data_IF_215090088797
#
_entry.id   IF_215090088797
#
_cell.length_a   1.000
_cell.length_b   1.000
_cell.length_c   1.000
_cell.angle_alpha   90.00
_cell.angle_beta   90.00
_cell.angle_gamma   90.00
#
_symmetry.space_group_name_H-M   'P 1'
#
loop_
_entity.id
_entity.type
_entity.pdbx_description
1 polymer ?
#
# COMPACT_ATOMS: atom_id res chain seq x y z
N UNK A 1 16.44 -2.73 -13.47
CA UNK A 1 15.33 -2.62 -13.05
C UNK A 1 15.02 -3.37 -11.71
N UNK A 2 15.47 -4.74 -11.59
CA UNK A 2 15.59 -5.30 -9.92
C UNK A 2 16.60 -4.39 -9.46
N UNK A 3 17.25 -3.61 -10.05
CA UNK A 3 18.29 -2.55 -9.30
C UNK A 3 17.85 -1.52 -8.48
N UNK A 4 16.51 -1.25 -8.85
CA UNK A 4 15.50 0.07 -8.13
C UNK A 4 14.56 -0.88 -7.27
N UNK A 5 14.47 -1.53 -7.12
CA UNK A 5 13.61 -2.13 -6.34
C UNK A 5 14.08 -2.52 -4.92
N UNK A 6 15.66 -3.24 -5.51
CA UNK A 6 16.55 -3.74 -4.80
C UNK A 6 16.96 -2.46 -3.90
N UNK A 7 17.28 -0.91 -4.88
CA UNK A 7 17.87 0.27 -3.64
C UNK A 7 16.58 0.83 -3.00
N UNK A 8 15.30 0.75 -3.21
CA UNK A 8 14.19 1.00 -2.58
C UNK A 8 14.04 0.95 -1.41
N UNK A 9 13.99 -1.01 -1.36
CA UNK A 9 13.85 -1.98 -0.05
C UNK A 9 15.15 -1.89 0.48
N UNK A 10 16.66 -1.44 -0.14
CA UNK A 10 17.73 -1.49 0.48
C UNK A 10 17.82 -0.29 1.61
N UNK A 11 17.33 1.22 0.78
CA UNK A 11 16.96 2.46 1.46
C UNK A 11 15.91 2.72 2.41
N UNK A 12 14.88 1.72 2.80
CA UNK A 12 14.26 1.45 3.97
C UNK A 12 14.97 0.02 4.59
N UNK A 13 15.87 -0.40 4.55
CA UNK A 13 16.55 -1.28 5.57
C UNK A 13 15.66 -2.22 5.82
N UNK A 14 15.25 -3.09 4.58
CA UNK A 14 14.43 -4.20 4.67
C UNK A 14 14.83 -4.86 4.24
N UNK A 15 15.38 -6.28 5.23
CA UNK A 15 15.56 -7.18 4.88
C UNK A 15 14.96 -8.54 4.14
N UNK A 16 15.36 -9.53 3.51
CA UNK A 16 14.55 -10.65 3.18
C UNK A 16 14.13 -11.13 4.32
N UNK A 17 13.39 -11.71 4.56
CA UNK A 17 13.25 -13.31 5.61
C UNK A 17 13.37 -14.09 5.30
N UNK A 18 13.52 -14.96 6.56
CA UNK A 18 14.50 -16.69 6.44
C UNK A 18 13.72 -17.60 5.59
N UNK A 19 14.27 -18.84 5.40
CA UNK A 19 14.31 -19.45 4.55
C UNK A 19 12.69 -20.44 4.35
N UNK A 20 11.87 -20.56 5.53
CA UNK A 20 10.34 -21.17 5.56
C UNK A 20 9.30 -19.92 4.56
N UNK A 21 10.07 -18.64 4.19
CA UNK A 21 8.57 -17.99 3.34
C UNK A 21 8.99 -17.88 1.88
N UNK A 22 10.31 -18.63 1.59
CA UNK A 22 10.89 -18.70 0.53
C UNK A 22 9.62 -18.51 -0.62
N UNK A 23 8.76 -19.61 -0.69
CA UNK A 23 8.33 -20.27 -2.50
C UNK A 23 6.95 -19.25 -2.17
N UNK A 24 6.56 -18.45 -0.91
CA UNK A 24 5.17 -17.43 -1.37
C UNK A 24 5.78 -16.03 -2.00
N UNK A 25 7.55 -16.25 -1.47
CA UNK A 25 7.87 -14.55 -1.64
C UNK A 25 8.12 -14.49 -2.70
N UNK A 26 9.26 -15.86 -3.87
CA UNK A 26 9.05 -15.71 -4.92
C UNK A 26 7.93 -15.77 -6.08
N UNK A 27 6.77 -16.11 -5.89
CA UNK A 27 5.69 -15.49 -6.39
C UNK A 27 5.08 -14.07 -7.05
N UNK A 28 5.19 -13.60 -5.31
CA UNK A 28 4.55 -12.63 -5.17
C UNK A 28 6.29 -11.71 -5.92
N UNK A 29 7.04 -11.80 -5.73
CA UNK A 29 8.01 -10.80 -6.25
C UNK A 29 8.64 -10.86 -8.13
N UNK A 30 7.57 -12.06 -8.85
CA UNK A 30 8.02 -12.21 -10.06
C UNK A 30 5.91 -11.41 -10.51
N UNK A 31 5.20 -11.46 -9.38
CA UNK A 31 4.30 -10.42 -10.05
C UNK A 31 4.47 -9.09 -9.79
N UNK A 32 5.27 -8.30 -8.64
CA UNK A 32 5.83 -7.15 -8.66
C UNK A 32 6.39 -7.00 -9.74
N UNK A 33 7.58 -7.90 -10.29
CA UNK A 33 8.21 -7.54 -11.36
C UNK A 33 7.31 -7.42 -12.63
N UNK A 34 6.16 -8.09 -12.74
CA UNK A 34 5.59 -8.16 -13.67
C UNK A 34 4.60 -6.81 -13.69
N UNK A 35 4.14 -6.16 -12.25
CA UNK A 35 3.32 -5.32 -12.71
C UNK A 35 4.60 -3.59 -12.78
N UNK A 36 5.65 -3.83 -12.63
CA UNK A 36 6.52 -3.01 -12.35
C UNK A 36 6.53 -2.91 -14.51
N UNK A 37 7.13 -4.01 -14.87
CA UNK A 37 7.02 -4.20 -16.05
C UNK A 37 5.76 -3.61 -17.10
N UNK A 38 4.83 -4.22 -16.89
CA UNK A 38 3.39 -4.11 -17.72
C UNK A 38 3.52 -2.20 -17.73
N UNK A 39 3.33 -2.13 -19.10
CA UNK A 39 3.30 -1.12 -19.36
C UNK A 39 1.66 -0.39 -18.85
N UNK A 40 1.37 0.78 -18.29
CA UNK A 40 0.08 1.76 -18.27
C UNK A 40 -0.62 1.33 -19.73
N UNK A 41 -2.16 1.54 -18.79
CA UNK A 41 -3.11 0.95 -19.82
C UNK A 41 -3.71 2.26 -19.63
N UNK A 42 -4.87 2.27 -20.71
CA UNK A 42 -6.20 3.46 -20.73
C UNK A 42 -6.63 3.51 -19.17
N UNK A 43 -6.81 2.34 -18.33
CA UNK A 43 -6.96 2.54 -17.34
C UNK A 43 -6.47 2.61 -16.01
N UNK A 44 -5.37 3.21 -16.43
CA UNK A 44 -4.34 3.54 -15.53
C UNK A 44 -4.44 4.97 -15.54
N UNK A 45 -5.21 5.46 -15.56
CA UNK A 45 -5.74 7.24 -15.63
C UNK A 45 -4.98 7.97 -14.49
N UNK A 46 -4.79 9.36 -14.89
CA UNK A 46 -4.35 9.98 -13.79
C UNK A 46 -5.60 9.95 -12.74
N UNK A 47 -4.74 10.31 -11.44
CA UNK A 47 -5.46 10.49 -10.39
C UNK A 47 -4.58 10.59 -9.22
N UNK A 48 -5.38 10.18 -7.96
CA UNK A 48 -4.05 10.40 -6.63
C UNK A 48 -3.98 8.87 -5.70
N UNK A 49 -2.45 8.43 -6.00
CA UNK A 49 -2.93 7.31 -4.62
C UNK A 49 -2.70 7.97 -3.34
N UNK A 50 -3.35 7.39 -2.54
CA UNK A 50 -3.19 7.61 -1.17
C UNK A 50 -2.98 6.62 -0.18
N UNK A 51 -2.52 7.60 1.37
CA UNK A 51 -2.00 6.79 2.17
C UNK A 51 -2.98 7.38 3.16
N UNK A 52 -4.42 6.60 3.98
CA UNK A 52 -5.63 6.62 5.02
C UNK A 52 -4.58 5.92 6.45
N UNK A 53 -4.75 6.91 7.51
CA UNK A 53 -4.54 5.99 9.21
C UNK A 53 -5.93 5.71 9.23
N UNK A 54 -6.45 4.32 9.85
CA UNK A 54 -7.15 4.04 10.33
C UNK A 54 -7.58 4.08 11.49
N UNK A 55 -8.66 4.50 12.64
CA UNK A 55 -8.37 4.06 14.00
C UNK A 55 -9.73 2.93 14.13
N UNK A 56 -9.55 1.72 14.43
CA UNK A 56 -10.86 1.08 14.94
C UNK A 56 -11.82 1.07 16.03
N UNK A 57 -12.29 0.18 16.05
CA UNK A 57 -13.14 0.38 17.98
C UNK A 57 -12.28 -0.29 18.86
N UNK A 58 -11.90 -1.12 18.73
CA UNK A 58 -10.53 -1.30 19.57
C UNK A 58 -9.23 -0.41 19.65
N UNK A 59 -9.10 0.35 19.01
CA UNK A 59 -8.26 1.24 19.22
C UNK A 59 -7.04 0.57 18.15
N UNK A 60 -6.82 -0.48 17.91
CA UNK A 60 -6.13 -0.74 17.00
C UNK A 60 -6.09 0.16 15.54
N UNK A 61 -4.65 0.57 15.28
CA UNK A 61 -4.20 1.47 14.53
C UNK A 61 -3.81 0.83 13.22
N UNK A 62 -4.45 1.16 12.14
CA UNK A 62 -4.14 0.01 10.71
C UNK A 62 -3.92 1.52 9.35
N UNK A 63 -2.77 0.98 8.62
CA UNK A 63 -2.79 1.72 7.34
C UNK A 63 -3.63 1.32 6.24
N UNK A 64 -4.51 2.35 5.34
CA UNK A 64 -4.67 2.22 4.36
C UNK A 64 -4.35 2.66 3.09
N UNK A 65 -3.79 1.90 1.70
CA UNK A 65 -3.15 2.80 0.79
C UNK A 65 -4.24 2.37 -0.54
N UNK A 66 -4.86 3.26 -1.19
CA UNK A 66 -5.32 3.19 -2.32
C UNK A 66 -5.50 4.22 -3.03
N UNK A 67 -6.28 4.33 -4.43
CA UNK A 67 -6.55 4.97 -5.36
C UNK A 67 -7.63 5.87 -5.48
N UNK A 68 -7.86 7.45 -5.79
CA UNK A 68 -8.54 8.25 -6.13
C UNK A 68 -8.11 9.00 -7.00
N UNK A 69 -9.76 9.98 -7.97
CA UNK A 69 -9.13 11.04 -8.17
C UNK A 69 -9.29 12.21 -7.34
N UNK A 70 -10.20 11.98 -6.03
CA UNK A 70 -10.97 12.50 -4.68
C UNK A 70 -10.45 11.62 -3.96
N UNK A 71 -9.31 12.38 -3.39
CA UNK A 71 -9.15 11.33 -1.93
C UNK A 71 -10.06 11.88 -0.82
N UNK A 72 -10.59 13.01 -0.91
CA UNK A 72 -11.12 13.55 0.41
C UNK A 72 -12.80 13.04 -0.09
N UNK A 73 -13.34 12.94 -0.86
CA UNK A 73 -14.48 12.28 -1.29
C UNK A 73 -14.44 10.36 -0.49
N UNK A 74 -13.21 9.96 -1.37
CA UNK A 74 -12.96 8.71 -0.57
C UNK A 74 -12.71 8.30 0.34
N UNK A 75 -12.42 9.40 1.24
CA UNK A 75 -12.47 9.39 3.10
C UNK A 75 -13.77 9.30 3.44
N UNK A 76 -15.12 10.02 3.44
CA UNK A 76 -16.04 10.08 3.47
C UNK A 76 -16.72 8.78 3.18
N UNK A 77 -16.59 8.18 1.93
CA UNK A 77 -17.45 6.97 1.67
C UNK A 77 -16.31 5.56 2.48
N UNK A 78 -15.34 5.71 2.89
CA UNK A 78 -14.58 5.16 4.00
C UNK A 78 -15.07 4.87 5.20
N UNK A 79 -15.40 6.60 5.78
CA UNK A 79 -15.77 6.59 6.99
C UNK A 79 -17.72 5.97 7.18
N UNK A 80 -18.37 6.20 5.86
CA UNK A 80 -19.90 5.42 5.74
C UNK A 80 -19.61 3.96 5.66
N UNK A 81 -18.68 3.91 5.00
CA UNK A 81 -18.64 1.89 4.43
C UNK A 81 -18.32 1.11 6.23
N UNK A 82 -16.94 1.68 6.80
CA UNK A 82 -16.62 1.15 7.70
C UNK A 82 -16.89 2.08 9.17
N UNK A 83 -18.15 2.15 9.28
CA UNK A 83 -18.49 3.21 10.28
C UNK A 83 -18.37 3.52 11.82
N UNK A 84 -17.41 2.18 12.00
CA UNK A 84 -16.65 1.78 13.61
C UNK A 84 -15.69 2.60 13.32
N UNK A 85 -14.49 3.11 12.21
CA UNK A 85 -13.71 2.87 12.04
C UNK A 85 -13.19 4.60 11.53
N UNK A 86 -12.53 5.11 12.18
CA UNK A 86 -12.14 6.73 12.57
C UNK A 86 -10.67 6.49 11.02
N UNK A 87 -11.05 7.67 10.45
CA UNK A 87 -10.15 7.62 8.87
C UNK A 87 -9.66 9.04 8.88
N UNK A 88 -7.96 8.85 8.83
CA UNK A 88 -7.15 10.25 8.59
C UNK A 88 -6.61 9.90 7.45
N UNK A 89 -6.62 11.45 6.46
CA UNK A 89 -5.95 11.55 5.18
C UNK A 89 -4.27 11.58 5.53
N UNK A 90 -3.28 10.61 5.17
CA UNK A 90 -1.91 11.24 5.76
C UNK A 90 -1.49 11.65 4.67
N UNK A 91 -1.33 10.93 3.60
CA UNK A 91 -0.64 11.38 2.19
C UNK A 91 -1.63 11.43 0.91
N UNK A 92 -1.38 11.80 0.14
CA UNK A 92 -1.94 12.08 -1.24
C UNK A 92 -0.61 12.28 -2.32
N UNK A 93 -0.84 11.91 -3.29
CA UNK A 93 0.27 11.40 -3.95
C UNK A 93 -0.23 11.47 -5.76
N UNK A 94 0.10 12.48 -5.99
CA UNK A 94 -0.41 12.83 -7.54
C UNK A 94 0.17 11.89 -8.96
N UNK A 95 -0.74 11.60 -9.46
CA UNK A 95 0.38 10.66 -10.36
C UNK A 95 -0.83 10.39 -11.80
N UNK A 96 0.34 10.28 -12.94
CA UNK A 96 -0.36 9.99 -14.24
C UNK A 96 -1.12 8.54 -14.36
N UNK A 97 -1.01 7.58 -13.72
CA UNK A 97 -0.97 6.19 -13.56
C UNK A 97 -1.11 5.41 -11.99
N UNK A 98 -2.81 6.05 -11.63
CA UNK A 98 -2.36 6.00 -10.26
C UNK A 98 -3.33 4.84 -9.96
N UNK A 99 -3.82 3.93 -10.79
CA UNK A 99 -4.18 2.18 -10.60
C UNK A 99 -2.82 1.41 -10.83
N UNK A 100 -1.96 1.79 -11.56
CA UNK A 100 -0.60 0.77 -11.48
C UNK A 100 0.53 1.39 -10.58
N UNK A 101 0.42 2.52 -10.23
CA UNK A 101 1.02 3.30 -8.47
C UNK A 101 0.38 2.03 -7.51
N UNK A 102 -0.86 2.05 -7.84
CA UNK A 102 -1.30 1.51 -6.17
C UNK A 102 -0.99 -0.05 -6.37
N UNK A 103 -1.08 -0.71 -7.70
CA UNK A 103 -1.07 -2.57 -8.12
C UNK A 103 0.27 -2.81 -7.44
N UNK A 104 1.16 -1.71 -7.81
CA UNK A 104 2.78 -1.89 -7.50
C UNK A 104 3.01 -2.04 -6.19
N UNK A 105 2.24 -1.04 -5.24
CA UNK A 105 2.58 -1.09 -3.67
C UNK A 105 2.15 -1.72 -3.20
N UNK A 106 0.62 -2.18 -3.43
CA UNK A 106 0.14 -3.36 -3.12
C UNK A 106 0.90 -4.48 -2.83
N UNK A 107 1.44 -4.61 -4.31
CA UNK A 107 1.97 -5.99 -4.34
C UNK A 107 3.80 -5.80 -3.39
N UNK A 108 4.09 -4.33 -3.31
CA UNK A 108 5.38 -4.36 -2.83
C UNK A 108 5.16 -4.59 -1.10
N UNK A 109 4.08 -3.84 -0.89
CA UNK A 109 3.71 -4.31 0.95
C UNK A 109 3.38 -5.70 1.29
N UNK A 110 2.89 -6.59 0.25
CA UNK A 110 2.43 -7.72 0.49
C UNK A 110 3.72 -8.35 0.38
N UNK A 111 4.88 -8.25 -0.59
CA UNK A 111 6.15 -9.27 -0.01
C UNK A 111 7.07 -8.55 1.06
N UNK A 112 6.47 -7.77 1.25
CA UNK A 112 7.19 -6.73 2.61
C UNK A 112 6.20 -7.59 4.12
N UNK A 113 5.47 -8.29 3.73
CA UNK A 113 4.38 -8.94 4.27
C UNK A 113 3.76 -8.03 6.03
N UNK A 114 3.67 -7.18 5.36
CA UNK A 114 2.92 -5.63 5.87
C UNK A 114 1.35 -5.91 5.46
N UNK A 115 1.11 -7.01 4.96
CA UNK A 115 -0.42 -7.55 4.52
C UNK A 115 -0.94 -7.81 5.68
N UNK A 116 -1.94 -7.30 6.53
CA UNK A 116 -2.61 -7.81 7.71
C UNK A 116 -3.77 -9.14 6.93
N UNK A 117 -3.17 -10.38 7.26
CA UNK A 117 -4.09 -11.60 7.09
C UNK A 117 -5.91 -11.55 6.44
N UNK A 118 -6.29 -11.58 5.76
CA UNK A 118 -8.00 -11.19 5.38
C UNK A 118 -8.57 -11.34 6.45
N UNK A 119 -8.52 -10.84 7.32
CA UNK A 119 -10.08 -10.54 8.37
C UNK A 119 -11.25 -9.60 7.65
N UNK A 120 -12.62 -10.24 8.23
CA UNK A 120 -13.62 -9.83 7.80
C UNK A 120 -13.81 -7.93 8.45
N UNK A 121 -13.80 -7.21 7.53
CA UNK A 121 -13.98 -6.03 8.71
C UNK A 121 -15.22 -5.81 9.61
N UNK A 122 -14.70 -6.01 10.99
CA UNK A 122 -15.84 -5.98 11.92
C UNK A 122 -17.13 -4.55 11.56
N UNK A 123 -16.83 -3.32 10.90
CA UNK A 123 -17.96 -2.24 10.27
C UNK A 123 -18.57 -3.32 9.61
N UNK A 124 -18.24 -4.01 8.09
CA UNK A 124 -19.04 -3.76 7.20
C UNK A 124 -18.64 -5.15 6.51
N UNK A 125 -18.71 -5.93 7.38
CA UNK A 125 -17.87 -7.49 7.07
C UNK A 125 -17.45 -7.95 5.66
N UNK A 126 -16.93 -7.15 4.74
CA UNK A 126 -16.11 -7.10 3.57
C UNK A 126 -14.64 -7.27 4.19
N UNK A 127 -13.68 -7.97 3.56
CA UNK A 127 -12.52 -8.63 3.57
C UNK A 127 -11.83 -7.36 2.37
N UNK A 128 -11.14 -6.27 3.23
CA UNK A 128 -10.51 -5.38 2.69
C UNK A 128 -9.02 -5.62 2.17
N UNK A 129 -9.11 -5.80 1.35
CA UNK A 129 -6.96 -6.09 0.61
C UNK A 129 -6.34 -4.95 0.40
N UNK A 130 -6.95 -3.71 1.46
CA UNK A 130 -6.24 -2.92 0.79
C UNK A 130 -5.68 -2.20 2.25
N UNK A 131 -5.66 -3.14 3.42
CA UNK A 131 -5.11 -2.52 5.06
C UNK A 131 -4.20 -3.58 4.92
N UNK A 132 -3.16 -2.20 5.69
CA UNK A 132 -1.65 -2.84 6.04
C UNK A 132 -1.76 -2.20 7.39
N UNK A 133 -0.48 -3.31 8.08
CA UNK A 133 0.19 -3.25 8.97
C UNK A 133 1.06 -2.45 9.42
N UNK A 134 1.00 -1.01 9.82
CA UNK A 134 2.38 0.59 9.06
C UNK A 134 3.01 0.99 9.98
N UNK A 135 2.66 0.14 11.48
CA UNK A 135 3.57 1.16 12.73
C UNK A 135 4.57 1.82 12.64
N UNK A 136 5.45 0.79 12.42
CA UNK A 136 7.24 1.08 12.03
C UNK A 136 7.36 0.80 11.13
N UNK A 137 8.15 1.15 9.79
CA UNK A 137 9.20 -0.03 8.97
C UNK A 137 10.27 0.75 9.31
N UNK A 138 11.49 -0.06 9.62
CA UNK A 138 12.76 0.22 9.85
C UNK A 138 12.84 1.60 10.78
N UNK A 139 12.35 1.53 11.48
CA UNK A 139 12.15 2.63 12.36
C UNK A 139 11.95 3.94 12.01
N UNK A 140 11.39 4.02 10.87
CA UNK A 140 10.71 5.65 10.37
C UNK A 140 9.13 5.35 10.39
N UNK A 141 8.55 5.96 10.68
CA UNK A 141 6.57 6.26 10.90
C UNK A 141 6.35 5.89 9.47
N UNK A 142 6.05 4.63 9.34
CA UNK A 142 5.51 4.45 8.16
C UNK A 142 5.26 4.51 7.06
N UNK A 143 4.29 5.93 7.21
CA UNK A 143 3.86 6.65 6.33
C UNK A 143 4.74 7.62 5.59
N UNK A 144 6.08 8.07 6.52
CA UNK A 144 6.79 8.32 5.89
C UNK A 144 7.71 7.71 4.76
N UNK A 145 8.10 6.35 5.38
CA UNK A 145 8.88 5.29 4.20
C UNK A 145 7.91 4.93 3.19
N UNK A 146 6.61 5.08 2.65
CA UNK A 146 5.96 4.93 2.29
C UNK A 146 5.61 5.69 1.07
N UNK A 147 5.23 7.27 1.70
CA UNK A 147 5.26 8.10 1.19
C UNK A 147 6.44 8.30 0.12
N UNK A 148 7.65 8.17 0.46
CA UNK A 148 9.07 7.90 0.10
C UNK A 148 8.96 7.12 -0.95
N UNK A 149 8.23 5.73 -0.61
CA UNK A 149 8.83 5.11 -1.45
C UNK A 149 7.56 5.37 -3.15
N UNK A 150 6.50 5.73 -2.50
CA UNK A 150 5.26 6.24 -4.24
C UNK A 150 5.97 7.39 -4.20
N UNK A 151 6.42 8.26 -4.12
CA UNK A 151 7.41 9.58 -4.53
C UNK A 151 8.57 8.66 -5.26
N UNK A 152 9.09 7.93 -4.99
CA UNK A 152 10.71 7.36 -5.88
C UNK A 152 10.39 6.57 -6.62
N UNK A 153 9.00 6.01 -6.62
CA UNK A 153 8.44 5.13 -8.16
C UNK A 153 7.87 5.88 -9.20
N UNK A 154 7.11 7.14 -8.80
CA UNK A 154 6.57 7.87 -9.57
C UNK A 154 7.30 8.84 -10.35
N UNK A 155 8.57 9.05 -9.63
CA UNK A 155 9.87 9.66 -10.51
C UNK A 155 11.08 9.22 -10.99
N UNK A 156 10.79 7.74 -10.64
CA UNK A 156 11.80 6.68 -11.52
C UNK A 156 11.14 6.30 -13.24
#
# INVERSE_FOLDING_TARGET
>A
MLTQLAAALAHIGYTLPSESTKYQHIHTVDELDAALIRPPSGADGPGHVYLMKTTDSNGDIESKVGFSNDPNRRLGEWGRQCYRSEFELVATIPTLHARKLERVVHKFLKIADLWKEPYCCDSCFVHHREKFELDEFGGIPAAESITKILRDLVDA
#
